data_IF_927587676963
#
_entry.id   IF_927587676963
#
_cell.length_a   1.000
_cell.length_b   1.000
_cell.length_c   1.000
_cell.angle_alpha   90.00
_cell.angle_beta   90.00
_cell.angle_gamma   90.00
#
_symmetry.space_group_name_H-M   'P 1'
#
loop_
_entity.id
_entity.type
_entity.pdbx_description
1 polymer ?
#
# COMPACT_ATOMS: atom_id res chain seq x y z
N UNK A 1 -11.68 -9.86 13.58
CA UNK A 1 -11.07 -9.24 13.14
C UNK A 1 -11.89 -8.66 11.63
N UNK A 2 -11.57 -7.66 11.76
CA UNK A 2 -11.85 -6.78 9.93
C UNK A 2 -10.55 -6.60 9.64
N UNK A 3 -10.81 -7.16 8.47
CA UNK A 3 -9.72 -6.44 7.09
C UNK A 3 -10.66 -5.13 6.10
N UNK A 4 -9.68 -4.28 5.48
CA UNK A 4 -9.65 -3.58 4.81
C UNK A 4 -8.74 -3.30 3.87
N UNK A 5 -9.75 -4.17 2.47
CA UNK A 5 -8.76 -3.92 1.66
C UNK A 5 -9.18 -2.99 0.27
N UNK A 6 -7.89 -2.49 0.25
CA UNK A 6 -8.37 -0.89 -1.07
C UNK A 6 -7.34 -1.29 -2.28
N UNK A 7 -7.94 -0.62 -3.32
CA UNK A 7 -6.84 -0.73 -4.46
C UNK A 7 -7.70 0.46 -5.54
N UNK A 8 -6.65 0.76 -6.01
CA UNK A 8 -7.33 2.43 -6.66
C UNK A 8 -7.61 1.26 -8.37
N UNK A 9 -7.37 0.11 -8.58
CA UNK A 9 -8.06 -0.13 -9.91
C UNK A 9 -9.75 -1.34 -9.29
N UNK A 10 -10.53 -0.69 -10.20
CA UNK A 10 -11.92 -1.50 -10.18
C UNK A 10 -12.16 -2.79 -10.58
N UNK A 11 -11.19 -3.03 -11.83
CA UNK A 11 -11.03 -5.23 -12.46
C UNK A 11 -10.27 -6.01 -10.89
N UNK A 12 -9.35 -4.83 -10.31
CA UNK A 12 -8.23 -5.72 -8.97
C UNK A 12 -9.52 -5.98 -8.16
N UNK A 13 -10.52 -5.18 -7.84
CA UNK A 13 -11.22 -5.27 -6.80
C UNK A 13 -12.28 -6.24 -6.96
N UNK A 14 -12.73 -6.34 -8.36
CA UNK A 14 -14.15 -7.49 -8.30
C UNK A 14 -12.94 -8.90 -8.45
N UNK A 15 -12.01 -9.35 -8.97
CA UNK A 15 -10.78 -10.25 -8.90
C UNK A 15 -11.18 -9.93 -7.54
N UNK A 16 -10.47 -9.64 -6.59
CA UNK A 16 -10.51 -9.78 -5.47
C UNK A 16 -12.06 -10.35 -4.42
N UNK A 17 -13.05 -9.51 -4.81
CA UNK A 17 -14.15 -9.81 -4.13
C UNK A 17 -14.44 -11.37 -4.89
N UNK A 18 -14.33 -11.37 -5.93
CA UNK A 18 -14.62 -13.04 -6.54
C UNK A 18 -13.66 -14.26 -5.71
N UNK A 19 -12.79 -13.54 -5.60
CA UNK A 19 -11.68 -14.40 -4.46
C UNK A 19 -12.19 -14.97 -3.37
N UNK A 20 -12.50 -13.82 -2.66
CA UNK A 20 -13.04 -13.58 -0.96
C UNK A 20 -14.05 -14.40 -0.70
N UNK A 21 -15.48 -14.35 -1.97
CA UNK A 21 -16.25 -15.14 -1.32
C UNK A 21 -15.85 -16.68 -2.08
N UNK A 22 -14.77 -16.93 -2.74
CA UNK A 22 -14.71 -18.54 -3.25
C UNK A 22 -13.72 -19.15 -1.77
N UNK A 23 -13.00 -18.58 -0.98
CA UNK A 23 -12.15 -18.85 0.28
C UNK A 23 -13.03 -18.71 1.54
N UNK A 24 -14.23 -18.42 1.21
CA UNK A 24 -15.26 -18.04 2.31
C UNK A 24 -14.64 -17.17 3.47
N UNK A 25 -13.80 -15.92 3.22
CA UNK A 25 -13.91 -15.48 3.79
C UNK A 25 -14.64 -14.14 4.13
N UNK A 26 -15.41 -14.45 5.12
CA UNK A 26 -16.83 -12.97 5.56
C UNK A 26 -16.40 -11.64 6.18
N UNK A 27 -15.12 -11.87 6.69
CA UNK A 27 -14.36 -10.36 7.51
C UNK A 27 -13.19 -9.85 6.53
N UNK A 28 -13.82 -9.15 5.41
CA UNK A 28 -13.22 -8.84 4.49
C UNK A 28 -14.22 -7.15 4.01
N UNK A 29 -13.61 -6.38 3.70
CA UNK A 29 -14.14 -5.24 2.92
C UNK A 29 -13.07 -4.49 2.12
N UNK A 30 -13.65 -4.70 0.86
CA UNK A 30 -12.79 -4.12 -0.05
C UNK A 30 -13.71 -2.93 -0.81
N UNK A 31 -12.72 -1.89 -1.03
CA UNK A 31 -12.79 0.01 -1.17
C UNK A 31 -12.13 -0.25 -2.77
N UNK A 32 -12.15 1.08 -3.46
CA UNK A 32 -11.90 1.24 -4.22
C UNK A 32 -11.65 2.80 -4.11
N UNK A 33 -10.18 3.19 -3.82
CA UNK A 33 -9.62 4.57 -4.03
C UNK A 33 -8.51 4.73 -3.94
N UNK A 34 -7.56 5.75 -4.27
CA UNK A 34 -6.27 5.87 -4.83
C UNK A 34 -5.67 5.77 -3.23
N UNK A 35 -4.63 5.29 -2.41
CA UNK A 35 -4.28 4.93 -1.54
C UNK A 35 -3.73 5.86 -0.77
N UNK A 36 -3.14 6.69 -1.31
CA UNK A 36 -2.53 8.49 -0.78
C UNK A 36 -3.70 9.16 -0.40
N UNK A 37 -4.87 9.21 -0.75
CA UNK A 37 -6.51 9.29 -0.57
C UNK A 37 -7.32 8.84 0.24
N UNK A 38 -7.30 7.81 0.95
CA UNK A 38 -7.80 6.59 2.18
C UNK A 38 -8.69 7.81 2.62
N UNK A 39 -9.78 8.20 2.94
CA UNK A 39 -10.15 8.29 3.90
C UNK A 39 -10.42 7.90 5.55
N UNK A 40 -10.36 8.49 6.54
CA UNK A 40 -10.22 7.95 7.61
C UNK A 40 -11.51 7.54 7.65
N UNK A 41 -11.62 5.83 8.17
CA UNK A 41 -13.14 5.38 8.66
C UNK A 41 -13.76 5.77 9.67
N UNK A 42 -15.23 6.30 9.70
CA UNK A 42 -15.61 6.44 10.52
C UNK A 42 -16.45 5.62 11.91
N UNK A 43 -15.72 5.47 13.07
CA UNK A 43 -16.01 4.23 13.80
C UNK A 43 -17.51 4.00 14.33
N UNK A 44 -17.92 3.08 15.21
CA UNK A 44 -19.45 2.83 15.74
C UNK A 44 -19.72 4.30 16.45
N UNK A 45 -18.81 5.10 17.11
CA UNK A 45 -19.14 6.01 18.13
C UNK A 45 -19.05 7.00 17.67
N UNK A 46 -18.71 7.37 16.67
CA UNK A 46 -18.57 8.62 15.44
C UNK A 46 -17.39 9.19 15.73
N UNK A 47 -16.29 8.51 16.50
CA UNK A 47 -15.03 8.96 16.21
C UNK A 47 -14.49 8.50 15.19
N UNK A 48 -12.93 8.63 14.93
CA UNK A 48 -11.54 7.84 13.87
C UNK A 48 -11.69 6.86 13.94
N UNK A 49 -12.02 6.16 13.23
CA UNK A 49 -11.25 4.28 13.18
C UNK A 49 -9.85 4.43 12.69
N UNK A 50 -9.11 4.01 13.27
CA UNK A 50 -7.87 3.87 13.41
C UNK A 50 -7.27 2.06 13.33
N UNK A 51 -6.46 1.79 12.38
CA UNK A 51 -6.21 0.94 11.89
C UNK A 51 -4.97 0.07 13.29
N UNK A 52 -5.18 -0.83 13.71
CA UNK A 52 -4.22 -1.68 14.78
C UNK A 52 -2.85 -1.98 14.11
N UNK A 53 -3.05 -2.49 12.29
CA UNK A 53 -2.39 -2.99 11.17
C UNK A 53 -2.47 -2.46 10.41
N UNK A 54 -1.59 -1.89 9.87
CA UNK A 54 -1.37 -1.19 7.68
C UNK A 54 -0.42 -2.47 7.29
N UNK A 55 -0.67 -2.47 6.15
CA UNK A 55 0.65 -3.13 5.12
C UNK A 55 0.25 -2.59 3.94
N UNK A 56 1.20 -1.05 3.62
CA UNK A 56 1.05 -0.67 2.57
C UNK A 56 2.24 -1.37 1.38
N UNK A 57 1.01 -2.42 0.37
CA UNK A 57 2.28 -2.92 -0.66
C UNK A 57 1.76 -1.83 -1.59
N UNK A 58 2.75 -1.22 -2.00
CA UNK A 58 2.92 0.05 -2.72
C UNK A 58 3.35 -0.29 -4.32
N UNK A 59 2.98 0.87 -5.55
CA UNK A 59 3.39 0.45 -6.81
C UNK A 59 5.11 1.30 -6.72
N UNK A 60 5.41 -0.30 -7.27
CA UNK A 60 7.51 -0.26 -7.30
C UNK A 60 7.50 -0.67 -9.29
N UNK A 61 8.88 0.07 -9.43
CA UNK A 61 9.56 -0.39 -10.47
C UNK A 61 9.47 -1.75 -10.93
N UNK A 62 9.64 -2.84 -9.87
CA UNK A 62 9.36 -3.89 -9.59
C UNK A 62 10.79 -4.88 -10.18
N UNK A 63 11.45 -4.26 -10.02
CA UNK A 63 13.27 -4.93 -10.82
C UNK A 63 13.46 -6.05 -9.65
N UNK A 64 12.75 -6.44 -8.53
CA UNK A 64 13.27 -7.51 -7.73
C UNK A 64 11.86 -8.88 -8.27
N UNK A 65 11.01 -8.52 -9.26
CA UNK A 65 10.33 -9.89 -10.02
C UNK A 65 10.91 -10.10 -10.88
N UNK A 66 12.24 -9.99 -11.52
CA UNK A 66 13.09 -11.00 -12.62
C UNK A 66 12.36 -12.30 -12.91
N UNK A 67 12.31 -12.63 -11.68
CA UNK A 67 12.17 -14.75 -12.11
C UNK A 67 10.66 -14.54 -12.27
N UNK A 68 9.55 -13.67 -12.18
CA UNK A 68 8.31 -14.06 -12.52
C UNK A 68 7.96 -13.31 -13.82
N UNK A 69 9.05 -11.71 -13.91
CA UNK A 69 8.39 -10.80 -15.16
C UNK A 69 10.06 -10.46 -15.75
N UNK A 70 10.41 -12.32 -16.43
CA UNK A 70 11.89 -11.77 -17.36
C UNK A 70 12.18 -9.94 -18.30
N UNK A 71 10.83 -9.89 -18.83
CA UNK A 71 10.62 -8.66 -19.40
C UNK A 71 10.87 -7.61 -18.90
N UNK A 72 10.69 -8.08 -17.54
CA UNK A 72 10.79 -6.49 -16.68
C UNK A 72 12.37 -6.00 -17.08
N UNK A 73 13.61 -6.67 -17.12
CA UNK A 73 14.87 -6.00 -16.77
C UNK A 73 15.04 -5.37 -18.12
N UNK A 74 14.51 -5.82 -19.45
CA UNK A 74 14.54 -4.96 -20.49
C UNK A 74 14.03 -3.57 -20.33
N UNK A 75 12.57 -3.31 -19.97
CA UNK A 75 12.40 -2.03 -19.64
C UNK A 75 12.43 -1.09 -18.60
N UNK A 76 12.75 -1.77 -17.75
CA UNK A 76 13.34 -1.08 -16.24
C UNK A 76 14.05 0.15 -17.01
N UNK A 77 13.76 1.10 -15.93
CA UNK A 77 14.55 2.11 -16.02
C UNK A 77 14.61 3.10 -14.51
N UNK A 78 16.08 3.86 -14.38
CA UNK A 78 15.60 4.55 -13.19
C UNK A 78 14.54 5.62 -12.83
N UNK A 79 14.14 5.73 -14.23
CA UNK A 79 13.34 7.05 -14.18
C UNK A 79 12.15 6.54 -13.58
N UNK A 80 11.50 5.14 -13.79
CA UNK A 80 10.70 4.65 -13.45
C UNK A 80 10.62 4.99 -11.85
N UNK A 81 11.32 4.08 -11.42
CA UNK A 81 11.46 4.30 -9.34
C UNK A 81 11.29 6.05 -9.19
N UNK A 82 12.41 6.89 -9.53
CA UNK A 82 12.08 8.20 -9.19
C UNK A 82 10.77 9.04 -9.46
N UNK A 83 10.11 8.65 -10.47
CA UNK A 83 8.93 9.07 -10.72
C UNK A 83 8.17 8.61 -9.70
N UNK A 84 7.74 7.33 -9.09
CA UNK A 84 7.21 6.64 -8.42
C UNK A 84 7.57 6.92 -6.60
N UNK A 85 8.33 7.77 -6.47
CA UNK A 85 9.44 7.78 -5.13
C UNK A 85 8.14 9.08 -4.19
N UNK A 86 7.80 9.76 -5.28
CA UNK A 86 6.62 10.52 -4.36
C UNK A 86 5.38 10.23 -3.93
N UNK A 87 4.99 9.12 -4.86
CA UNK A 87 3.65 8.68 -4.40
C UNK A 87 3.37 7.47 -3.62
N UNK A 88 4.59 6.97 -3.40
CA UNK A 88 5.10 5.88 -2.69
C UNK A 88 5.62 6.45 -1.02
N UNK A 89 6.08 7.88 -1.07
CA UNK A 89 6.31 8.59 0.17
C UNK A 89 4.35 8.96 0.55
N UNK A 90 4.09 9.60 -0.25
CA UNK A 90 2.77 10.07 0.12
C UNK A 90 1.50 8.62 0.75
N UNK A 91 1.89 7.82 0.51
CA UNK A 91 1.29 6.46 0.72
C UNK A 91 1.44 6.13 2.01
N UNK A 92 2.96 6.01 1.88
CA UNK A 92 3.41 5.73 3.18
C UNK A 92 3.00 6.46 4.33
N UNK A 93 2.65 7.78 4.01
CA UNK A 93 2.91 8.70 5.58
C UNK A 93 1.47 8.38 5.63
N UNK A 94 0.42 8.41 4.45
CA UNK A 94 -1.05 8.18 4.66
C UNK A 94 -1.54 6.81 5.52
N UNK A 95 -0.59 5.50 5.07
CA UNK A 95 -0.72 4.30 6.13
C UNK A 95 -0.41 4.58 7.34
N UNK A 96 0.95 5.16 7.78
CA UNK A 96 0.59 5.78 9.05
C UNK A 96 -0.34 6.72 9.88
N UNK A 97 -0.95 7.87 9.09
CA UNK A 97 -2.08 8.70 9.79
C UNK A 97 -3.04 7.55 9.70
N UNK A 98 -3.33 6.51 9.12
CA UNK A 98 -4.50 6.00 9.73
C UNK A 98 -4.25 4.96 10.71
N UNK A 99 -2.90 4.72 11.19
CA UNK A 99 -2.32 3.81 11.94
C UNK A 99 -2.75 4.08 13.52
N UNK A 100 -3.05 3.51 14.48
CA UNK A 100 -3.21 3.76 16.00
C UNK A 100 -1.39 4.28 16.37
N UNK A 101 -1.93 5.38 17.66
CA UNK A 101 -0.52 5.13 18.12
C UNK A 101 -0.03 3.97 18.93
N UNK A 102 1.12 3.29 19.14
CA UNK A 102 1.44 1.61 19.23
C UNK A 102 1.00 0.92 18.08
N UNK A 103 -0.19 1.32 16.99
CA UNK A 103 0.08 0.14 16.09
C UNK A 103 1.65 -0.11 15.19
N UNK A 104 0.93 -1.10 14.14
CA UNK A 104 2.02 -1.19 13.54
C UNK A 104 1.67 -0.99 12.22
N UNK A 105 3.03 -0.50 11.43
CA UNK A 105 2.40 -0.38 9.73
C UNK A 105 3.31 -1.01 9.19
N UNK A 106 3.35 -1.94 7.94
CA UNK A 106 4.64 -2.16 7.31
C UNK A 106 4.60 -1.82 5.90
N UNK A 107 5.43 -1.08 5.58
CA UNK A 107 5.65 -1.02 3.98
C UNK A 107 6.37 -1.80 3.69
N UNK A 108 6.19 -2.09 2.01
CA UNK A 108 6.47 -3.37 1.16
C UNK A 108 6.45 -2.59 -0.58
N UNK A 109 7.52 -3.14 -1.24
CA UNK A 109 7.80 -2.91 -2.09
C UNK A 109 8.39 -4.72 -2.68
N UNK A 110 7.93 -4.63 -4.10
CA UNK A 110 9.04 -5.70 -4.86
C UNK A 110 9.94 -5.26 -6.09
N UNK A 111 10.30 -4.23 -5.06
CA UNK A 111 12.00 -3.09 -5.64
C UNK A 111 12.91 -3.89 -5.00
N UNK A 112 13.95 -3.66 -5.68
CA UNK A 112 15.60 -4.08 -4.81
C UNK A 112 16.17 -2.43 -5.07
N UNK A 113 15.83 -1.32 -5.55
CA UNK A 113 16.24 0.20 -5.81
C UNK A 113 16.28 0.83 -4.63
N UNK A 114 17.26 1.69 -3.81
CA UNK A 114 17.06 2.19 -2.59
C UNK A 114 16.55 3.21 -2.90
N UNK A 115 16.14 3.68 -3.73
CA UNK A 115 15.41 4.95 -4.40
C UNK A 115 13.67 4.47 -4.00
N UNK A 116 13.13 3.19 -3.80
CA UNK A 116 11.84 2.66 -3.57
C UNK A 116 11.83 2.42 -2.38
N UNK A 117 12.69 2.55 -1.68
CA UNK A 117 12.84 1.20 -0.24
C UNK A 117 13.59 2.30 1.05
N UNK A 118 14.76 2.44 1.16
CA UNK A 118 15.39 3.21 2.04
C UNK A 118 15.44 4.89 2.59
N UNK A 119 15.05 5.39 0.84
CA UNK A 119 14.96 6.28 0.85
C UNK A 119 13.49 6.52 1.10
N UNK A 120 12.33 5.82 0.85
CA UNK A 120 11.05 6.40 1.06
C UNK A 120 10.91 6.28 2.58
N UNK A 121 11.87 5.55 3.68
CA UNK A 121 11.89 5.35 4.49
C UNK A 121 12.36 6.63 5.21
N UNK A 122 13.79 6.67 4.87
CA UNK A 122 14.31 7.94 5.31
C UNK A 122 13.41 9.38 5.20
N UNK A 123 12.65 9.52 4.36
CA UNK A 123 11.98 10.86 4.22
C UNK A 123 10.58 10.83 4.90
N UNK A 124 10.16 9.91 5.13
CA UNK A 124 8.63 9.07 5.93
C UNK A 124 8.99 9.60 7.52
N UNK A 125 10.03 9.29 7.84
CA UNK A 125 11.64 9.55 9.51
C UNK A 125 11.13 11.23 9.63
N UNK A 126 11.72 11.57 8.42
CA UNK A 126 12.07 13.22 8.43
C UNK A 126 11.00 13.75 8.49
N UNK A 127 9.74 13.63 7.79
CA UNK A 127 8.37 14.00 8.12
C UNK A 127 7.77 13.89 9.37
N UNK A 128 8.08 13.24 9.93
CA UNK A 128 7.60 12.69 11.49
C UNK A 128 8.28 13.16 12.57
N UNK A 129 9.58 13.60 12.69
CA UNK A 129 10.05 14.74 13.78
C UNK A 129 9.44 16.14 13.56
#
# INVERSE_FOLDING_TARGET
>A
GLVVANDADLKRCSTLVHQLRYSGMSHCVVTNEQAQRMPPLLGPSGGLLLFDRVLCDVPCSGDGTMRKAPDMWRRWRPEAALGLHPLQVEIAVRGLELTKVGGLMVYSTCSLNPIENEAVVSEVLRRSQ
#
